data_IF_954124342909
#
_entry.id   IF_954124342909
#
_cell.length_a   1.000
_cell.length_b   1.000
_cell.length_c   1.000
_cell.angle_alpha   90.00
_cell.angle_beta   90.00
_cell.angle_gamma   90.00
#
_symmetry.space_group_name_H-M   'P 1'
#
loop_
_entity.id
_entity.type
_entity.pdbx_description
1 polymer ?
#
# COMPACT_ATOMS: atom_id res chain seq x y z
N UNK A 1 3.86 -8.70 11.08
CA UNK A 1 4.09 -9.88 11.70
C UNK A 1 3.77 -11.36 11.52
N UNK A 2 2.41 -10.82 12.43
CA UNK A 2 1.69 -12.54 12.65
C UNK A 2 1.30 -12.62 11.77
N UNK A 3 0.82 -12.46 10.52
CA UNK A 3 -0.01 -12.65 9.75
C UNK A 3 0.49 -13.30 8.52
N UNK A 4 2.21 -13.45 8.77
CA UNK A 4 3.55 -14.10 7.81
C UNK A 4 3.30 -15.26 8.18
N UNK A 5 3.41 -15.50 9.88
CA UNK A 5 3.78 -16.93 10.52
C UNK A 5 2.55 -17.75 10.13
N UNK A 6 1.34 -17.15 10.00
CA UNK A 6 -0.43 -17.95 9.86
C UNK A 6 0.07 -18.41 7.99
N UNK A 7 0.31 -17.07 7.51
CA UNK A 7 0.49 -18.01 6.12
C UNK A 7 1.89 -18.96 5.88
N UNK A 8 2.55 -18.77 6.28
CA UNK A 8 3.96 -19.99 6.40
C UNK A 8 3.42 -21.43 7.01
N UNK A 9 2.42 -20.79 7.49
CA UNK A 9 2.10 -22.42 8.45
C UNK A 9 1.57 -23.09 7.37
N UNK A 10 0.28 -22.16 6.79
CA UNK A 10 -0.83 -22.84 6.10
C UNK A 10 -0.08 -23.22 4.84
N UNK A 11 0.91 -22.58 4.13
CA UNK A 11 1.52 -23.35 3.09
C UNK A 11 2.64 -24.04 3.83
N UNK A 12 2.50 -24.66 4.79
CA UNK A 12 3.53 -26.12 4.97
C UNK A 12 4.84 -25.55 5.09
N UNK A 13 5.08 -24.05 4.93
CA UNK A 13 6.36 -23.77 4.62
C UNK A 13 7.47 -23.85 5.74
N UNK A 14 6.89 -24.31 7.13
CA UNK A 14 7.71 -24.06 7.97
C UNK A 14 6.90 -25.15 9.14
N UNK A 15 7.75 -25.58 9.97
CA UNK A 15 7.09 -27.13 10.47
C UNK A 15 6.35 -26.42 11.79
N UNK A 16 5.46 -27.30 12.68
CA UNK A 16 4.48 -26.91 14.00
C UNK A 16 5.27 -26.43 14.96
N UNK A 17 6.53 -27.46 15.05
CA UNK A 17 7.59 -26.86 16.25
C UNK A 17 7.99 -25.20 15.74
N UNK A 18 8.65 -24.95 14.41
CA UNK A 18 8.77 -23.63 14.00
C UNK A 18 7.43 -22.57 14.54
N UNK A 19 6.40 -23.39 14.38
CA UNK A 19 5.22 -21.84 14.13
C UNK A 19 5.25 -21.80 15.64
N UNK A 20 5.25 -22.38 16.27
CA UNK A 20 5.03 -22.62 17.71
C UNK A 20 5.86 -21.69 18.25
N UNK A 21 7.25 -21.95 18.15
CA UNK A 21 8.25 -21.21 18.68
C UNK A 21 8.11 -19.74 17.97
N UNK A 22 8.00 -19.22 16.83
CA UNK A 22 7.42 -17.67 16.77
C UNK A 22 6.78 -17.13 17.21
N UNK A 23 5.69 -18.04 17.61
CA UNK A 23 4.66 -17.24 18.54
C UNK A 23 5.14 -17.31 19.72
N UNK A 24 5.75 -18.48 20.34
CA UNK A 24 6.37 -17.90 21.89
C UNK A 24 7.48 -16.81 22.12
N UNK A 25 8.29 -17.19 20.87
CA UNK A 25 9.07 -15.30 20.65
C UNK A 25 8.72 -14.01 20.53
N UNK A 26 7.09 -14.01 19.60
CA UNK A 26 7.24 -12.96 19.14
C UNK A 26 6.34 -12.34 20.64
N UNK A 27 5.68 -13.23 21.67
CA UNK A 27 5.01 -13.66 22.66
C UNK A 27 5.98 -12.39 23.83
N UNK A 28 7.17 -13.14 23.86
CA UNK A 28 8.21 -12.69 24.80
C UNK A 28 8.82 -11.54 24.56
N UNK A 29 8.87 -10.57 23.03
CA UNK A 29 9.56 -9.76 22.37
C UNK A 29 8.15 -8.59 22.12
N UNK A 30 7.50 -8.79 22.68
CA UNK A 30 6.01 -7.91 22.40
C UNK A 30 5.63 -7.93 21.68
N UNK A 31 6.17 -8.18 20.41
CA UNK A 31 5.30 -8.20 18.72
C UNK A 31 4.08 -8.41 18.80
N UNK A 32 3.08 -8.93 19.27
CA UNK A 32 1.92 -9.48 19.40
C UNK A 32 0.96 -7.89 19.41
N UNK A 33 1.53 -7.23 20.21
CA UNK A 33 1.01 -5.85 20.61
C UNK A 33 1.74 -4.57 19.35
N UNK A 34 2.82 -4.88 19.47
CA UNK A 34 3.71 -3.71 18.20
C UNK A 34 4.43 -4.64 17.30
N UNK A 35 4.24 -4.49 16.11
CA UNK A 35 5.37 -4.65 15.33
C UNK A 35 6.96 -4.18 15.80
N UNK A 36 8.27 -5.05 15.59
CA UNK A 36 9.16 -4.17 16.14
C UNK A 36 9.73 -3.03 15.70
N UNK A 37 9.37 -3.11 14.28
CA UNK A 37 9.58 -1.66 13.52
C UNK A 37 8.31 -1.22 12.71
N UNK A 38 7.55 0.21 12.71
CA UNK A 38 6.54 0.50 11.97
C UNK A 38 6.96 0.41 10.52
N UNK A 39 6.42 0.07 9.53
CA UNK A 39 6.97 0.39 8.40
C UNK A 39 6.31 1.92 8.17
N UNK A 40 7.49 2.15 7.08
CA UNK A 40 7.13 3.80 6.83
C UNK A 40 6.10 4.11 6.46
N UNK A 41 5.11 5.13 5.93
CA UNK A 41 3.83 5.64 5.83
C UNK A 41 4.35 4.60 4.32
N UNK A 42 2.98 4.65 3.49
CA UNK A 42 3.46 3.95 2.06
C UNK A 42 2.70 4.82 1.92
N UNK A 43 3.02 5.52 0.64
CA UNK A 43 2.65 6.77 -0.34
C UNK A 43 2.36 6.07 -1.87
N UNK A 44 0.82 6.34 -1.87
CA UNK A 44 0.49 5.59 -3.35
C UNK A 44 1.15 6.52 -4.60
N UNK A 45 1.94 5.73 -4.81
CA UNK A 45 3.15 6.58 -6.38
C UNK A 45 2.52 6.10 -7.43
N UNK A 46 0.99 5.47 -7.90
CA UNK A 46 0.29 5.60 -8.87
C UNK A 46 -1.04 6.07 -9.15
N UNK A 47 -1.48 6.45 -8.07
CA UNK A 47 -2.84 7.00 -7.48
C UNK A 47 -2.37 8.73 -8.09
N UNK A 48 -1.87 9.13 -8.10
CA UNK A 48 -1.58 10.63 -9.26
C UNK A 48 -1.94 10.01 -10.27
N UNK A 49 -1.30 9.39 -10.74
CA UNK A 49 -1.46 8.94 -12.56
C UNK A 49 -2.54 8.60 -12.78
N UNK A 50 -3.15 7.84 -11.71
CA UNK A 50 -4.28 7.53 -12.31
C UNK A 50 -5.71 8.62 -12.30
N UNK A 51 -5.61 9.53 -11.34
CA UNK A 51 -6.40 10.39 -11.60
C UNK A 51 -6.18 11.70 -12.44
N UNK A 52 -4.68 11.53 -13.01
CA UNK A 52 -4.46 12.64 -14.06
C UNK A 52 -4.58 12.14 -15.16
N UNK A 53 -4.59 10.93 -15.59
CA UNK A 53 -4.82 9.96 -16.64
C UNK A 53 -6.52 10.01 -16.80
N UNK A 54 -7.41 10.23 -15.57
CA UNK A 54 -8.89 10.28 -16.10
C UNK A 54 -8.99 11.55 -16.07
N UNK A 55 -8.75 12.63 -15.66
CA UNK A 55 -8.81 14.22 -15.80
C UNK A 55 -8.10 14.62 -17.35
N UNK A 56 -6.62 14.10 -17.19
CA UNK A 56 -6.60 15.08 -18.52
C UNK A 56 -6.44 14.66 -19.75
N UNK A 57 -6.85 12.48 -19.75
CA UNK A 57 -6.39 12.10 -21.10
C UNK A 57 -7.77 11.93 -21.21
N UNK A 58 -8.53 11.25 -20.28
CA UNK A 58 -10.42 11.05 -20.43
C UNK A 58 -11.27 11.90 -20.57
N UNK A 59 -10.40 13.02 -19.71
CA UNK A 59 -11.40 14.19 -19.60
C UNK A 59 -12.78 14.60 -18.74
N UNK A 60 -12.77 13.78 -17.74
CA UNK A 60 -13.30 14.01 -16.64
C UNK A 60 -13.36 14.93 -15.83
N UNK A 61 -14.50 15.57 -15.92
CA UNK A 61 -14.85 16.82 -14.89
C UNK A 61 -14.83 16.06 -13.34
N UNK A 62 -14.24 17.19 -12.56
CA UNK A 62 -14.95 16.97 -11.16
C UNK A 62 -15.86 16.39 -10.72
N UNK A 63 -17.00 16.66 -10.66
CA UNK A 63 -18.39 16.32 -10.74
C UNK A 63 -18.52 14.58 -11.19
N UNK A 64 -17.82 14.17 -12.31
CA UNK A 64 -17.92 12.96 -12.52
C UNK A 64 -16.77 12.11 -12.07
N UNK A 65 -15.97 12.29 -11.73
CA UNK A 65 -15.19 11.65 -10.92
C UNK A 65 -15.34 11.68 -9.38
N UNK A 66 -16.14 12.79 -9.02
CA UNK A 66 -16.93 12.31 -7.87
C UNK A 66 -17.93 11.66 -7.67
N UNK A 67 -19.02 11.79 -8.48
CA UNK A 67 -20.17 10.60 -9.06
C UNK A 67 -19.14 9.29 -9.53
N UNK A 68 -18.40 8.96 -9.99
CA UNK A 68 -17.54 7.70 -10.54
C UNK A 68 -16.96 7.02 -9.33
N UNK A 69 -16.59 7.45 -8.30
CA UNK A 69 -16.45 6.96 -6.40
C UNK A 69 -17.33 7.05 -5.90
N UNK A 70 -18.21 7.25 -6.19
CA UNK A 70 -19.32 7.72 -4.97
C UNK A 70 -18.91 8.47 -4.19
N UNK A 71 -18.73 9.93 -3.84
CA UNK A 71 -18.07 10.63 -3.21
C UNK A 71 -18.64 12.16 -3.54
N UNK A 72 -18.65 13.11 -2.97
CA UNK A 72 -18.66 14.31 -2.77
C UNK A 72 -18.04 15.23 -3.41
N UNK A 73 -18.41 16.19 -4.11
CA UNK A 73 -17.16 16.59 -4.76
C UNK A 73 -16.10 17.73 -3.94
N UNK A 74 -16.48 17.95 -2.71
CA UNK A 74 -15.84 18.29 -1.62
C UNK A 74 -14.76 17.35 -1.02
N UNK A 75 -15.64 16.40 -0.85
CA UNK A 75 -14.47 14.64 -0.07
C UNK A 75 -13.47 14.65 -1.21
N UNK A 76 -14.08 14.48 -2.72
CA UNK A 76 -12.96 13.58 -3.71
C UNK A 76 -12.12 14.83 -3.98
N UNK A 77 -11.98 16.25 -3.72
CA UNK A 77 -10.91 17.25 -3.63
C UNK A 77 -10.41 17.26 -2.34
N UNK A 78 -10.84 16.80 -1.32
CA UNK A 78 -9.86 16.70 -0.51
C UNK A 78 -9.02 15.78 -0.14
N UNK A 79 -9.69 14.28 -0.52
CA UNK A 79 -8.76 12.62 -0.55
C UNK A 79 -7.74 12.85 -1.71
N UNK A 80 -7.65 13.58 -2.43
CA UNK A 80 -6.83 13.60 -3.93
C UNK A 80 -6.20 14.85 -4.44
N UNK A 81 -5.99 15.88 -3.45
CA UNK A 81 -5.14 17.16 -4.14
C UNK A 81 -4.06 16.76 -3.60
N UNK A 82 -3.28 17.54 -4.52
CA UNK A 82 -1.73 17.33 -4.41
C UNK A 82 -0.82 17.49 -4.05
N UNK A 83 -1.01 17.74 -2.79
CA UNK A 83 -0.32 17.79 -1.32
C UNK A 83 -0.11 15.75 -0.97
N UNK A 84 -1.65 15.22 -0.81
CA UNK A 84 -1.74 14.27 -0.18
C UNK A 84 -1.24 13.01 -1.36
N UNK A 85 -1.53 13.40 -2.68
CA UNK A 85 -0.60 11.92 -3.69
C UNK A 85 0.83 12.12 -3.77
N UNK A 86 1.32 13.04 -2.82
CA UNK A 86 3.02 12.42 -3.15
C UNK A 86 3.58 13.66 -4.09
N UNK A 87 5.05 14.34 -3.81
CA UNK A 87 5.75 15.38 -4.98
C UNK A 87 5.55 14.50 -5.96
N UNK A 88 5.64 15.04 -7.32
CA UNK A 88 5.81 14.44 -8.35
C UNK A 88 7.80 13.50 -8.02
N UNK A 89 7.63 12.46 -8.05
CA UNK A 89 9.25 12.10 -7.81
C UNK A 89 10.04 12.94 -9.38
N UNK A 90 11.04 13.85 -9.31
CA UNK A 90 11.37 14.16 -10.73
C UNK A 90 12.07 13.09 -11.32
N UNK A 91 11.98 12.17 -10.75
CA UNK A 91 12.56 10.66 -11.72
C UNK A 91 10.93 10.17 -12.42
N UNK A 92 10.33 10.18 -13.30
CA UNK A 92 9.37 10.22 -14.11
C UNK A 92 10.35 9.49 -15.15
N UNK A 93 11.02 8.09 -14.20
CA UNK A 93 11.76 7.33 -15.45
C UNK A 93 10.77 5.96 -14.62
N UNK A 94 10.68 4.88 -15.90
CA UNK A 94 9.79 4.07 -15.68
C UNK A 94 10.79 2.91 -14.73
N UNK A 95 9.98 2.13 -14.18
CA UNK A 95 10.61 1.06 -13.22
C UNK A 95 11.43 0.27 -14.27
N UNK A 96 12.80 -0.03 -14.30
CA UNK A 96 13.54 -0.51 -14.93
C UNK A 96 13.25 -2.16 -14.51
N UNK A 97 12.48 -3.12 -15.01
CA UNK A 97 12.75 -4.53 -15.09
C UNK A 97 14.25 -5.14 -14.88
N UNK A 98 14.62 -5.38 -13.80
CA UNK A 98 15.38 -6.41 -13.84
C UNK A 98 15.21 -7.85 -13.85
N UNK A 99 15.92 -8.42 -15.51
CA UNK A 99 16.04 -9.70 -15.12
C UNK A 99 16.65 -10.72 -15.13
N UNK A 100 16.77 -11.63 -14.22
CA UNK A 100 18.03 -12.56 -13.38
C UNK A 100 17.74 -13.59 -14.05
N UNK A 101 18.94 -13.73 -14.64
CA UNK A 101 19.30 -14.69 -15.59
C UNK A 101 19.79 -16.05 -14.42
#
# INVERSE_FOLDING_TARGET
MAALAVRADRLKLITPYQSKMFWIEMGRLGYRKREPNEPAKEHPSLLRQMIGFHMKKLNYSIAEMAKLLQLRAAEFQEMYRAEMVGEPSPAGGRPKLRVIK
#
